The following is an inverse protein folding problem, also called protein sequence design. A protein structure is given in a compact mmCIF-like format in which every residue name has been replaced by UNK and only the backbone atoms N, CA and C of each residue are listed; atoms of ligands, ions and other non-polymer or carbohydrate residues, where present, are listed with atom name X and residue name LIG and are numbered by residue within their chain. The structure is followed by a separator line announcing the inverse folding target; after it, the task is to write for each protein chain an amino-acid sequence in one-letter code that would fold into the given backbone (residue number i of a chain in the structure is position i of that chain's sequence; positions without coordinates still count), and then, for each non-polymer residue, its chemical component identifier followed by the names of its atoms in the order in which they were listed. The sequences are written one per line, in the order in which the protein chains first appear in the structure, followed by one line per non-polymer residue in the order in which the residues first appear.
data_IF_249555004704
#
_entry.id   IF_249555004704
#
_cell.length_a   1.000
_cell.length_b   1.000
_cell.length_c   1.000
_cell.angle_alpha   90.00
_cell.angle_beta   90.00
_cell.angle_gamma   90.00
#
_symmetry.space_group_name_H-M   'P 1'
#
loop_
_entity.id
_entity.type
_entity.pdbx_description
1 polymer ?
#
# COMPACT_ATOMS: atom_id res chain seq x y z
N UNK A 1 0.08 5.92 -44.74
CA UNK A 1 0.83 4.73 -44.39
C UNK A 1 0.07 3.62 -44.36
N UNK A 2 0.32 2.85 -44.73
CA UNK A 2 -0.64 1.62 -44.10
C UNK A 2 0.06 0.60 -42.84
N UNK A 3 -0.31 1.04 -42.00
CA UNK A 3 0.75 0.46 -40.99
C UNK A 3 0.99 -0.90 -40.68
N UNK A 4 0.19 -1.85 -41.62
CA UNK A 4 0.27 -3.06 -40.97
C UNK A 4 0.44 -3.92 -42.54
N UNK A 5 0.67 -4.97 -43.13
CA UNK A 5 0.81 -6.19 -43.56
C UNK A 5 0.00 -6.47 -43.48
N UNK A 6 -1.07 -6.97 -44.57
CA UNK A 6 -2.29 -7.77 -45.07
C UNK A 6 -1.56 -9.44 -43.93
N UNK A 7 -2.58 -9.67 -42.71
CA UNK A 7 -1.97 -11.17 -42.75
C UNK A 7 -1.12 -10.44 -41.50
N UNK A 8 -0.59 -9.48 -41.10
CA UNK A 8 0.14 -9.32 -39.98
C UNK A 8 -1.23 -9.25 -38.27
N UNK A 9 -0.66 -9.97 -37.55
CA UNK A 9 -1.25 -9.63 -36.58
C UNK A 9 -0.73 -8.69 -35.69
N UNK A 10 -1.00 -7.50 -35.17
CA UNK A 10 -0.73 -6.58 -34.52
C UNK A 10 -0.14 -7.16 -32.86
N UNK A 11 0.75 -6.87 -32.11
CA UNK A 11 1.87 -7.15 -31.19
C UNK A 11 0.29 -7.27 -30.50
N UNK A 12 -0.26 -5.92 -30.26
CA UNK A 12 -1.42 -5.69 -29.02
C UNK A 12 -2.59 -7.10 -28.85
N UNK A 13 -2.63 -7.43 -30.32
CA UNK A 13 -3.67 -8.69 -29.76
C UNK A 13 -3.17 -10.01 -29.80
N UNK A 14 -1.80 -10.00 -30.05
CA UNK A 14 -1.29 -11.50 -29.62
C UNK A 14 -0.99 -11.18 -28.12
N UNK A 15 -0.55 -10.03 -27.27
CA UNK A 15 -0.81 -9.76 -26.26
C UNK A 15 -1.74 -9.88 -25.28
N UNK A 16 -3.22 -9.47 -25.63
CA UNK A 16 -4.60 -9.70 -24.97
C UNK A 16 -4.96 -11.32 -25.44
N UNK A 17 -4.47 -11.95 -26.44
CA UNK A 17 -4.51 -13.36 -26.01
C UNK A 17 -3.63 -14.39 -25.23
N UNK A 18 -2.07 -13.25 -24.84
CA UNK A 18 -1.47 -14.08 -23.94
C UNK A 18 -2.00 -13.92 -22.17
N UNK A 19 -2.77 -12.54 -21.73
CA UNK A 19 -3.23 -12.14 -20.84
C UNK A 19 -4.47 -13.06 -20.49
N UNK A 20 -5.25 -13.46 -21.24
CA UNK A 20 -5.92 -14.00 -21.34
C UNK A 20 -5.68 -15.58 -20.86
N UNK A 21 -4.95 -15.60 -21.72
CA UNK A 21 -4.63 -17.44 -21.24
C UNK A 21 -3.42 -17.37 -20.01
N UNK A 22 -3.11 -16.49 -19.44
CA UNK A 22 -2.37 -16.58 -17.78
C UNK A 22 -3.71 -16.13 -16.92
N UNK A 23 -4.29 -15.20 -17.66
CA UNK A 23 -5.62 -15.14 -16.36
C UNK A 23 -6.14 -15.96 -15.93
N UNK A 24 -6.38 -16.97 -17.37
CA UNK A 24 -7.49 -18.16 -16.96
C UNK A 24 -6.43 -19.15 -16.20
N UNK A 25 -5.44 -18.95 -16.28
CA UNK A 25 -4.77 -20.01 -15.20
C UNK A 25 -4.03 -19.43 -13.70
N UNK A 26 -4.22 -17.70 -13.68
CA UNK A 26 -4.25 -17.60 -12.37
C UNK A 26 -5.51 -18.06 -11.99
N UNK A 27 -6.81 -17.54 -12.48
CA UNK A 27 -7.92 -17.89 -11.78
C UNK A 27 -8.19 -19.41 -11.28
N UNK A 28 -7.75 -20.20 -12.27
CA UNK A 28 -7.36 -22.07 -11.95
C UNK A 28 -7.03 -22.03 -10.33
N UNK A 29 -5.48 -21.74 -10.40
CA UNK A 29 -4.77 -21.17 -9.34
C UNK A 29 -5.91 -20.72 -8.01
N UNK A 30 -6.02 -19.80 -7.92
CA UNK A 30 -6.72 -18.91 -7.18
C UNK A 30 -8.13 -19.77 -6.73
N UNK A 31 -8.64 -20.35 -7.21
CA UNK A 31 -10.08 -21.06 -6.93
C UNK A 31 -9.40 -22.00 -6.46
N UNK A 32 -8.75 -22.99 -6.70
CA UNK A 32 -7.91 -24.57 -6.02
C UNK A 32 -7.16 -24.11 -4.70
N UNK A 33 -6.86 -22.89 -4.62
CA UNK A 33 -6.48 -22.23 -3.05
C UNK A 33 -7.80 -22.19 -2.02
N UNK A 34 -8.65 -22.57 -2.64
CA UNK A 34 -10.05 -21.79 -1.74
C UNK A 34 -10.28 -23.24 -1.18
N UNK A 35 -10.12 -23.29 0.20
CA UNK A 35 -10.50 -24.46 1.15
C UNK A 35 -12.22 -24.65 1.45
N UNK A 36 -12.45 -23.15 1.78
CA UNK A 36 -13.73 -22.89 2.61
C UNK A 36 -14.32 -21.61 1.89
N UNK A 37 -15.89 -21.79 2.57
CA UNK A 37 -16.77 -20.79 1.72
C UNK A 37 -16.23 -19.32 2.37
N UNK A 38 -15.78 -19.17 3.51
CA UNK A 38 -14.91 -17.78 3.98
C UNK A 38 -14.03 -17.41 3.55
N UNK A 39 -13.20 -18.05 2.75
CA UNK A 39 -11.78 -18.17 1.88
C UNK A 39 -12.35 -17.50 0.45
N UNK A 40 -13.46 -17.74 0.09
CA UNK A 40 -13.94 -17.12 -1.20
C UNK A 40 -13.67 -15.59 -1.66
N UNK A 41 -13.39 -15.27 -2.42
CA UNK A 41 -12.54 -13.86 -2.66
C UNK A 41 -13.49 -12.94 -2.91
N UNK A 42 -13.85 -11.67 -2.34
CA UNK A 42 -15.27 -10.84 -2.22
C UNK A 42 -15.83 -10.76 -3.85
N UNK A 43 -14.75 -10.23 -4.71
CA UNK A 43 -14.98 -10.04 -5.97
C UNK A 43 -15.15 -11.27 -7.26
N UNK A 44 -15.17 -12.23 -6.54
CA UNK A 44 -16.03 -13.18 -6.61
C UNK A 44 -17.49 -13.67 -6.59
N UNK A 45 -18.80 -13.42 -7.48
CA UNK A 45 -20.09 -13.70 -6.87
C UNK A 45 -19.80 -15.17 -7.03
N UNK A 46 -20.94 -15.86 -5.72
CA UNK A 46 -20.93 -17.04 -5.77
C UNK A 46 -22.08 -17.32 -5.30
N UNK A 47 -22.96 -18.11 -5.94
CA UNK A 47 -24.34 -18.42 -6.08
C UNK A 47 -24.36 -19.66 -4.63
N UNK A 48 -24.58 -19.20 -3.46
CA UNK A 48 -24.92 -20.56 -2.36
C UNK A 48 -23.13 -20.98 -1.96
N UNK A 49 -23.26 -22.56 -1.91
CA UNK A 49 -21.61 -23.12 -1.89
C UNK A 49 -21.20 -23.70 -3.37
N UNK A 50 -21.14 -22.77 -4.30
CA UNK A 50 -20.78 -23.44 -5.45
C UNK A 50 -20.46 -22.37 -6.53
N UNK A 51 -19.45 -22.02 -6.95
CA UNK A 51 -19.46 -21.38 -7.90
C UNK A 51 -19.60 -22.12 -9.38
N UNK A 52 -19.90 -21.05 -10.36
CA UNK A 52 -20.62 -21.36 -11.19
C UNK A 52 -19.40 -20.65 -12.49
N UNK A 53 -19.38 -21.58 -13.43
CA UNK A 53 -17.86 -21.53 -14.53
C UNK A 53 -18.23 -19.92 -15.21
N UNK A 54 -19.70 -19.87 -15.48
CA UNK A 54 -19.94 -18.58 -15.91
C UNK A 54 -19.95 -16.89 -15.53
N UNK A 55 -19.58 -17.49 -14.31
CA UNK A 55 -18.73 -16.39 -12.84
C UNK A 55 -17.72 -16.08 -13.03
N UNK A 56 -16.90 -17.11 -13.10
CA UNK A 56 -15.52 -17.31 -13.06
C UNK A 56 -14.94 -16.79 -14.49
N UNK A 57 -15.94 -16.53 -15.63
CA UNK A 57 -15.32 -16.13 -16.86
C UNK A 57 -15.81 -14.91 -16.72
N UNK A 58 -16.54 -14.04 -15.68
CA UNK A 58 -16.82 -12.47 -15.70
C UNK A 58 -16.15 -12.35 -15.21
N UNK A 59 -15.35 -12.69 -13.80
CA UNK A 59 -14.52 -12.51 -12.87
C UNK A 59 -13.87 -11.57 -13.22
N UNK A 60 -13.39 -9.97 -12.27
CA UNK A 60 -11.87 -9.42 -12.98
C UNK A 60 -11.94 -8.67 -11.46
N UNK A 61 -10.64 -8.69 -11.21
CA UNK A 61 -9.85 -7.74 -10.00
C UNK A 61 -8.66 -7.56 -11.10
N UNK A 62 -8.23 -5.93 -10.63
CA UNK A 62 -6.75 -5.80 -10.58
C UNK A 62 -5.64 -5.77 -9.45
N UNK A 63 -6.22 -5.96 -8.40
CA UNK A 63 -5.44 -6.05 -7.27
C UNK A 63 -4.82 -8.39 -7.60
N UNK A 64 -6.10 -9.30 -7.83
CA UNK A 64 -5.17 -9.75 -8.40
C UNK A 64 -4.49 -10.32 -9.77
N UNK A 65 -5.02 -9.08 -10.59
CA UNK A 65 -4.23 -9.32 -11.85
C UNK A 65 -4.51 -10.13 -12.44
N UNK A 66 -6.71 -10.41 -12.53
CA UNK A 66 -7.19 -10.98 -13.19
C UNK A 66 -8.28 -10.32 -14.29
N UNK A 67 -8.11 -10.68 -15.59
CA UNK A 67 -9.21 -9.92 -16.28
C UNK A 67 -10.62 -10.96 -16.85
N UNK A 68 -11.53 -10.19 -16.80
CA UNK A 68 -12.74 -10.81 -17.54
C UNK A 68 -12.88 -11.47 -19.15
N UNK A 69 -13.04 -12.25 -19.33
CA UNK A 69 -13.23 -12.75 -20.77
C UNK A 69 -14.64 -13.49 -21.23
N UNK A 70 -14.60 -13.61 -22.72
CA UNK A 70 -15.85 -14.31 -22.85
C UNK A 70 -16.09 -15.82 -23.30
N UNK A 71 -16.79 -16.36 -22.86
CA UNK A 71 -17.17 -18.20 -23.17
C UNK A 71 -16.53 -18.44 -24.33
N UNK A 72 -16.76 -17.71 -25.57
CA UNK A 72 -15.79 -18.00 -26.38
C UNK A 72 -14.11 -18.18 -26.54
N UNK A 73 -13.62 -17.02 -26.05
CA UNK A 73 -12.55 -16.34 -25.80
C UNK A 73 -11.80 -17.76 -25.15
N UNK A 74 -12.73 -18.30 -24.12
CA UNK A 74 -11.80 -19.32 -23.26
C UNK A 74 -12.04 -20.80 -24.00
N UNK A 75 -12.74 -20.53 -24.73
CA UNK A 75 -13.03 -22.07 -25.70
C UNK A 75 -12.31 -22.49 -26.79
N UNK A 76 -11.32 -21.46 -27.02
CA UNK A 76 -10.60 -21.65 -28.36
C UNK A 76 -9.24 -22.45 -28.01
N UNK A 77 -8.74 -23.32 -28.95
CA UNK A 77 -8.07 -24.31 -29.14
C UNK A 77 -6.76 -23.61 -28.21
N UNK A 78 -6.27 -22.97 -28.00
CA UNK A 78 -5.04 -22.30 -27.63
C UNK A 78 -5.30 -22.60 -26.31
N UNK A 79 -6.31 -21.79 -25.89
CA UNK A 79 -6.59 -21.97 -24.07
C UNK A 79 -6.99 -23.39 -23.67
N UNK A 80 -7.48 -24.72 -24.52
CA UNK A 80 -7.81 -25.72 -24.19
C UNK A 80 -7.14 -26.42 -22.93
N UNK A 81 -5.63 -26.58 -22.53
CA UNK A 81 -5.36 -26.54 -21.37
C UNK A 81 -5.27 -25.74 -20.29
N UNK A 82 -5.35 -24.67 -20.18
CA UNK A 82 -6.04 -23.51 -19.40
C UNK A 82 -7.37 -23.68 -18.59
N UNK A 83 -8.28 -23.75 -19.93
CA UNK A 83 -9.37 -24.10 -19.53
C UNK A 83 -9.67 -25.47 -18.81
N UNK A 84 -8.98 -26.59 -18.75
CA UNK A 84 -9.02 -27.79 -18.32
C UNK A 84 -8.70 -27.70 -16.99
N UNK A 85 -7.57 -27.12 -16.81
CA UNK A 85 -7.16 -26.94 -15.51
C UNK A 85 -8.47 -25.64 -14.53
N UNK A 86 -8.80 -25.00 -15.26
CA UNK A 86 -10.01 -24.61 -14.69
C UNK A 86 -11.25 -24.83 -14.38
N UNK A 87 -11.57 -25.77 -15.16
CA UNK A 87 -12.91 -26.74 -14.52
C UNK A 87 -12.33 -27.48 -13.51
N UNK A 88 -11.09 -27.97 -13.90
CA UNK A 88 -10.82 -29.36 -12.57
C UNK A 88 -10.71 -28.65 -11.44
N UNK A 89 -9.83 -27.20 -11.25
CA UNK A 89 -10.45 -26.31 -9.88
C UNK A 89 -11.85 -26.04 -9.24
N UNK A 90 -12.61 -25.76 -10.77
CA UNK A 90 -13.98 -24.88 -10.22
C UNK A 90 -14.76 -26.61 -9.53
N UNK A 91 -14.83 -27.82 -9.69
CA UNK A 91 -14.67 -29.21 -9.85
C UNK A 91 -14.26 -29.40 -8.27
N UNK A 92 -13.12 -29.34 -8.48
CA UNK A 92 -12.79 -29.87 -7.27
C UNK A 92 -13.27 -28.54 -5.50
N UNK A 93 -13.03 -27.44 -5.93
CA UNK A 93 -13.91 -26.47 -4.82
C UNK A 93 -15.25 -26.67 -4.38
N UNK A 94 -16.15 -26.81 -5.46
CA UNK A 94 -17.70 -27.12 -5.65
C UNK A 94 -17.45 -28.25 -5.08
N UNK A 95 -17.11 -29.45 -4.88
CA UNK A 95 -17.17 -30.79 -4.07
C UNK A 95 -16.45 -30.51 -3.05
N UNK A 96 -15.49 -29.73 -2.21
CA UNK A 96 -14.97 -28.91 -0.99
C UNK A 96 -15.74 -28.25 -0.61
N UNK A 97 -16.98 -27.46 -0.85
CA UNK A 97 -18.05 -26.57 -0.76
C UNK A 97 -18.96 -27.31 -0.44
N UNK A 98 -19.53 -28.34 -1.41
CA UNK A 98 -20.66 -29.27 -1.30
C UNK A 98 -20.42 -30.54 -0.08
N UNK A 99 -19.39 -30.82 -0.07
CA UNK A 99 -18.96 -31.58 1.18
C UNK A 99 -18.67 -31.51 2.20
N UNK A 100 -18.78 -30.29 2.90
CA UNK A 100 -18.99 -30.46 4.69
C UNK A 100 -19.32 -28.73 4.98
N UNK A 101 -20.39 -28.65 5.85
CA UNK A 101 -19.99 -27.45 7.03
C UNK A 101 -18.44 -28.11 7.79
N UNK A 102 -17.48 -28.35 7.16
CA UNK A 102 -16.39 -27.80 8.05
C UNK A 102 -16.13 -26.89 8.22
N UNK A 103 -16.16 -26.87 9.65
CA UNK A 103 -15.79 -25.24 9.94
C UNK A 103 -14.56 -24.93 9.38
N UNK A 104 -14.92 -24.29 8.82
CA UNK A 104 -13.55 -22.93 8.69
C UNK A 104 -13.19 -22.95 10.16
N UNK A 105 -11.49 -23.54 10.31
CA UNK A 105 -11.30 -23.25 11.37
C UNK A 105 -10.43 -21.99 10.92
N UNK A 106 -11.45 -20.92 11.82
CA UNK A 106 -10.82 -19.85 11.36
C UNK A 106 -9.47 -19.68 11.80
N UNK A 107 -8.18 -19.87 10.70
CA UNK A 107 -7.11 -19.19 11.08
C UNK A 107 -7.92 -17.73 11.36
N UNK A 108 -8.15 -17.24 12.38
CA UNK A 108 -8.32 -16.23 12.81
C UNK A 108 -6.68 -15.21 12.21
N UNK A 109 -6.51 -15.04 11.05
CA UNK A 109 -5.51 -14.00 10.48
C UNK A 109 -5.79 -12.72 11.76
N UNK A 110 -7.12 -12.74 12.58
CA UNK A 110 -6.89 -12.07 13.72
C UNK A 110 -6.38 -12.39 14.94
N UNK A 111 -5.95 -13.17 14.97
CA UNK A 111 -5.05 -13.67 16.10
C UNK A 111 -3.57 -12.60 16.32
N UNK A 112 -3.32 -11.97 15.46
CA UNK A 112 -1.68 -11.27 14.83
C UNK A 112 -2.17 -10.13 15.07
N UNK A 113 -2.93 -9.55 14.41
CA UNK A 113 -3.60 -7.61 14.23
C UNK A 113 -3.75 -6.95 15.35
N UNK A 114 -3.91 -8.00 16.71
CA UNK A 114 -4.08 -6.94 17.99
C UNK A 114 -2.55 -6.78 18.32
N UNK A 115 -1.94 -7.47 18.75
CA UNK A 115 -0.83 -7.46 19.03
C UNK A 115 0.47 -6.56 17.77
N UNK A 116 0.15 -6.57 16.61
CA UNK A 116 0.62 -5.90 15.78
C UNK A 116 -0.04 -3.89 15.70
N UNK A 117 -1.56 -4.04 16.03
CA UNK A 117 -2.25 -2.86 16.27
C UNK A 117 -1.68 -2.40 17.61
N UNK A 118 -1.38 -2.82 18.75
CA UNK A 118 -0.75 -2.16 19.94
C UNK A 118 0.01 -1.75 19.64
N UNK A 119 1.09 -2.39 19.05
CA UNK A 119 2.47 -2.15 18.83
C UNK A 119 2.77 -0.87 17.67
N UNK A 120 1.89 -1.12 16.54
CA UNK A 120 1.69 0.05 15.91
C UNK A 120 0.90 1.70 16.59
N UNK A 121 0.08 1.48 17.30
CA UNK A 121 -0.45 2.33 18.34
C UNK A 121 0.98 2.98 19.42
N UNK A 122 1.44 2.19 20.09
CA UNK A 122 2.47 2.34 20.90
C UNK A 122 3.63 3.04 19.94
N UNK A 123 4.37 2.87 18.87
CA UNK A 123 4.88 3.08 17.86
C UNK A 123 4.59 4.68 17.71
N UNK A 124 2.96 4.83 17.17
CA UNK A 124 2.34 6.24 16.75
C UNK A 124 2.61 7.11 18.10
N UNK A 125 2.45 6.82 19.52
CA UNK A 125 2.37 7.53 20.53
C UNK A 125 4.02 8.05 20.84
N UNK A 126 4.97 6.96 20.14
CA UNK A 126 6.28 7.46 20.96
C UNK A 126 6.79 8.58 19.68
N UNK A 127 6.42 8.46 18.47
CA UNK A 127 6.69 9.13 17.26
C UNK A 127 5.81 10.61 17.47
N UNK A 128 4.46 10.63 18.29
CA UNK A 128 3.96 11.90 18.32
C UNK A 128 4.74 12.56 20.08
N UNK A 129 5.10 11.84 20.50
CA UNK A 129 6.07 12.65 22.05
C UNK A 129 7.23 13.32 21.05
N UNK A 130 8.24 12.28 20.54
CA UNK A 130 8.97 12.35 19.72
C UNK A 130 9.24 13.96 19.57
N UNK A 131 8.36 14.18 18.27
CA UNK A 131 7.74 15.08 17.47
C UNK A 131 7.85 16.36 18.93
N UNK A 132 6.55 16.04 19.85
CA UNK A 132 6.24 17.62 20.37
C UNK A 132 7.58 17.34 21.39
N UNK A 133 8.33 16.98 21.43
CA UNK A 133 9.99 17.47 22.28
C UNK A 133 10.97 17.74 21.53
N UNK A 134 10.77 17.50 19.83
CA UNK A 134 11.96 18.52 18.80
C UNK A 134 10.97 19.39 18.43
N UNK A 135 9.55 19.88 19.20
CA UNK A 135 8.86 21.12 18.67
C UNK A 135 9.39 21.73 19.76
N UNK A 136 9.30 21.35 21.30
CA UNK A 136 9.72 22.06 22.53
C UNK A 136 10.82 22.62 22.43
N UNK A 137 12.39 22.13 21.94
CA UNK A 137 13.21 21.62 21.86
C UNK A 137 13.92 23.20 21.12
N UNK A 138 12.73 23.58 19.91
CA UNK A 138 13.03 24.41 18.99
C UNK A 138 12.43 25.61 19.46
N UNK A 139 11.50 25.49 19.80
CA UNK A 139 10.54 26.36 21.06
C UNK A 139 11.28 27.42 21.45
N UNK A 140 12.44 26.56 22.32
CA UNK A 140 13.34 26.93 23.50
C UNK A 140 14.73 27.40 23.10
N UNK A 141 14.96 26.79 21.71
CA UNK A 141 15.76 27.36 20.61
C UNK A 141 16.03 29.09 20.31
N UNK A 142 14.49 29.14 19.88
CA UNK A 142 14.01 31.02 19.59
C UNK A 142 14.28 31.42 20.70
N UNK A 143 13.75 31.05 22.05
CA UNK A 143 13.75 31.88 23.04
C UNK A 143 14.96 32.39 23.43
N UNK A 144 15.92 31.49 23.67
CA UNK A 144 17.49 31.71 24.19
C UNK A 144 17.96 32.65 22.69
N UNK A 145 17.67 32.16 21.78
CA UNK A 145 18.31 33.55 20.52
C UNK A 145 17.77 34.92 20.69
N UNK A 146 16.66 34.70 21.53
CA UNK A 146 15.88 36.33 21.48
C UNK A 146 17.00 37.35 23.07
N UNK A 147 17.01 36.26 23.88
CA UNK A 147 17.33 36.37 25.16
C UNK A 147 19.06 36.78 24.64
N UNK A 148 19.67 36.01 24.24
CA UNK A 148 21.08 36.56 23.81
C UNK A 148 21.39 37.53 22.80
N UNK A 149 19.89 38.05 22.21
CA UNK A 149 20.33 39.73 21.19
C UNK A 149 20.33 40.61 22.41
N UNK A 150 19.22 39.87 23.28
CA UNK A 150 19.18 41.46 24.41
C UNK A 150 20.17 41.55 25.16
N UNK A 151 20.90 40.37 25.42
CA UNK A 151 22.10 40.95 26.08
C UNK A 151 23.62 41.03 25.46
N UNK A 152 23.12 40.74 24.61
CA UNK A 152 24.56 41.42 23.49
C UNK A 152 24.68 42.68 23.42
N UNK A 153 23.02 43.30 23.06
CA UNK A 153 22.74 44.51 22.75
C UNK A 153 23.13 45.38 23.86
N UNK A 154 22.45 44.95 25.40
CA UNK A 154 22.88 45.27 26.24
C UNK A 154 24.47 45.57 26.74
N UNK A 155 25.35 44.50 26.54
CA UNK A 155 26.60 44.74 26.53
C UNK A 155 27.16 45.53 25.78
N UNK A 156 26.84 45.57 24.44
CA UNK A 156 27.03 46.82 23.87
C UNK A 156 27.05 48.13 23.99
N UNK A 157 25.93 48.63 24.23
CA UNK A 157 25.76 49.70 25.23
C UNK A 157 26.48 50.26 26.15
N UNK A 158 26.71 49.12 26.97
CA UNK A 158 27.54 49.30 28.65
C UNK A 158 28.98 49.39 27.94
N UNK A 159 29.74 48.73 26.77
CA UNK A 159 31.19 49.31 26.68
C UNK A 159 31.10 50.43 26.02
N UNK A 160 30.30 50.95 25.19
CA UNK A 160 30.42 51.95 24.76
C UNK A 160 29.65 53.42 25.56
N UNK A 161 29.34 53.03 26.74
CA UNK A 161 29.02 53.99 27.92
C UNK A 161 30.50 54.66 28.40
N UNK A 162 31.08 52.82 28.79
CA UNK A 162 32.27 52.75 29.23
C UNK A 162 33.55 53.75 28.48
N UNK A 163 33.69 53.33 27.04
CA UNK A 163 34.50 53.99 26.04
C UNK A 163 33.79 55.94 26.62
N UNK A 164 33.31 56.02 26.39
CA UNK A 164 32.55 57.58 26.32
C UNK A 164 33.12 58.44 27.71
N UNK A 165 32.89 57.55 28.90
CA UNK A 165 33.57 58.20 30.20
C UNK A 165 35.14 57.93 30.13
N UNK A 166 35.69 56.81 29.70
CA UNK A 166 36.68 56.60 29.76
C UNK A 166 37.77 57.89 28.68
N UNK A 167 37.14 58.42 27.52
CA UNK A 167 37.29 59.05 26.41
C UNK A 167 36.90 60.56 26.90
N UNK A 168 36.13 60.97 27.79
CA UNK A 168 36.22 62.47 28.56
C UNK A 168 37.20 62.28 29.90
N UNK A 169 37.48 61.24 30.32
CA UNK A 169 38.56 61.32 31.36
C UNK A 169 39.72 61.81 30.35
N UNK A 170 40.17 60.78 30.24
CA UNK A 170 41.31 60.84 28.80
C UNK A 170 41.77 62.61 28.50
N UNK A 171 40.61 63.11 27.97
CA UNK A 171 40.48 64.40 27.22
C UNK A 171 40.71 65.24 28.50
N UNK A 172 40.35 65.23 29.93
CA UNK A 172 40.26 65.95 30.77
C UNK A 172 42.14 65.76 31.26
N UNK A 173 42.98 64.99 31.23
CA UNK A 173 43.78 64.14 32.35
C UNK A 173 45.24 65.12 31.46
N UNK A 174 44.49 65.35 30.20
CA UNK A 174 45.32 65.89 29.05
C UNK A 174 46.12 67.60 28.88
N UNK A 175 45.75 68.42 30.09
CA UNK A 175 46.01 69.97 30.52
C UNK A 175 47.44 70.10 31.04
#
# INVERSE_FOLDING_TARGET
MSQYKPGETSTEVINKKNDITKSILKKANLIDAIKCIDDVYTSLNIKGYSIAESAVHKWSDDELGIVSYSWNTAHTKHNAQALKKLQAAIKNVNKRLAGGQKECKKRRQYESTDDTTVQLRKENEELKNSLAEVYRAYMHLIESYREDKVIDDAIRKLILDQAHILGKQRIWDVK
#
